data_IF_647264351663
#
_entry.id   IF_647264351663
#
_cell.length_a   1.000
_cell.length_b   1.000
_cell.length_c   1.000
_cell.angle_alpha   90.00
_cell.angle_beta   90.00
_cell.angle_gamma   90.00
#
_symmetry.space_group_name_H-M   'P 1'
#
loop_
_entity.id
_entity.type
_entity.pdbx_description
1 polymer ?
#
# COMPACT_ATOMS: atom_id res chain seq x y z
N UNK A 1 -3.54 8.77 21.96
CA UNK A 1 -2.13 9.06 22.34
C UNK A 1 -1.42 10.32 21.90
N UNK A 2 -2.37 10.54 20.85
CA UNK A 2 -1.35 11.39 19.71
C UNK A 2 -2.21 12.66 19.27
N UNK A 3 -2.90 13.12 20.06
CA UNK A 3 -4.32 13.76 19.84
C UNK A 3 -3.65 15.31 19.54
N UNK A 4 -2.37 15.67 20.07
CA UNK A 4 -2.04 17.26 19.77
C UNK A 4 -0.47 17.17 19.02
N UNK A 5 -0.53 18.47 17.76
CA UNK A 5 0.77 18.34 16.82
C UNK A 5 2.21 18.36 18.15
N UNK A 6 3.21 18.00 17.56
CA UNK A 6 4.66 17.51 18.04
C UNK A 6 4.88 19.04 17.47
N UNK A 7 5.21 19.85 19.11
CA UNK A 7 6.04 21.10 19.04
C UNK A 7 7.39 21.85 18.15
N UNK A 8 8.09 20.66 17.98
CA UNK A 8 9.09 21.03 17.56
C UNK A 8 9.26 21.16 15.95
N UNK A 9 9.13 22.61 15.33
CA UNK A 9 9.43 23.15 14.21
C UNK A 9 10.65 22.36 13.31
N UNK A 10 11.85 22.14 13.78
CA UNK A 10 12.31 21.07 13.14
C UNK A 10 11.89 19.41 12.67
N UNK A 11 11.34 19.00 13.75
CA UNK A 11 10.42 17.73 13.30
C UNK A 11 9.68 17.77 12.28
N UNK A 12 8.93 19.02 12.56
CA UNK A 12 7.70 19.17 11.64
C UNK A 12 7.90 19.41 10.28
N UNK A 13 9.37 20.26 10.03
CA UNK A 13 10.07 20.44 8.86
C UNK A 13 10.45 19.46 8.00
N UNK A 14 11.39 18.41 8.48
CA UNK A 14 11.98 17.06 8.32
C UNK A 14 11.16 16.03 8.10
N UNK A 15 10.03 16.36 8.90
CA UNK A 15 8.88 14.86 8.60
C UNK A 15 8.40 15.16 7.37
N UNK A 16 7.56 16.89 7.23
CA UNK A 16 7.03 16.93 6.04
C UNK A 16 8.06 17.15 4.67
N UNK A 17 9.13 17.07 4.51
CA UNK A 17 10.41 17.21 3.88
C UNK A 17 10.36 15.79 3.07
N UNK A 18 10.21 14.38 4.33
CA UNK A 18 10.97 12.92 3.87
C UNK A 18 9.67 12.09 3.69
N UNK A 19 8.32 12.41 3.64
CA UNK A 19 7.73 12.18 3.49
C UNK A 19 6.94 11.74 1.83
N UNK A 20 7.06 12.52 1.01
CA UNK A 20 7.14 12.34 -0.60
C UNK A 20 8.56 11.33 -1.15
N UNK A 21 9.66 11.39 -0.52
CA UNK A 21 10.67 10.69 -0.60
C UNK A 21 10.30 9.40 -0.69
N UNK A 22 9.58 8.66 1.11
CA UNK A 22 9.27 7.79 1.38
C UNK A 22 8.22 7.43 0.38
N UNK A 23 6.99 7.86 -0.17
CA UNK A 23 6.10 7.53 -0.81
C UNK A 23 6.70 6.80 -2.33
N UNK A 24 7.90 7.91 -2.97
CA UNK A 24 8.51 7.86 -3.56
C UNK A 24 9.45 6.33 -3.95
N UNK A 25 9.91 6.09 -3.06
CA UNK A 25 10.91 5.41 -2.72
C UNK A 25 10.09 3.59 -2.70
N UNK A 26 8.64 3.81 -1.96
CA UNK A 26 7.92 2.98 -1.52
C UNK A 26 7.24 2.46 -3.01
N UNK A 27 6.78 3.39 -3.81
CA UNK A 27 6.46 3.18 -5.30
C UNK A 27 7.55 2.63 -6.05
N UNK A 28 8.35 2.63 -5.92
CA UNK A 28 9.74 2.30 -6.46
C UNK A 28 10.15 0.51 -6.07
N UNK A 29 10.07 0.40 -5.25
CA UNK A 29 9.81 -1.39 -4.53
C UNK A 29 8.44 -1.78 -5.09
N UNK A 30 7.94 -1.84 -5.01
CA UNK A 30 6.63 -2.02 -5.33
C UNK A 30 6.38 -2.45 -6.85
N UNK A 31 7.38 -1.16 -7.59
CA UNK A 31 7.04 -1.62 -9.31
C UNK A 31 8.37 -2.46 -9.67
N UNK A 32 9.78 -2.55 -8.78
CA UNK A 32 10.66 -3.44 -9.51
C UNK A 32 10.63 -4.22 -7.96
N UNK A 33 9.83 -5.41 -7.52
CA UNK A 33 9.82 -6.33 -7.05
C UNK A 33 9.95 -7.56 -7.13
N UNK A 34 9.46 -7.71 -8.67
CA UNK A 34 10.06 -8.62 -9.25
C UNK A 34 11.37 -8.75 -9.97
N UNK A 35 12.44 -7.64 -10.12
CA UNK A 35 13.70 -7.16 -10.71
C UNK A 35 15.07 -7.31 -9.30
N UNK A 36 14.11 -7.13 -7.95
CA UNK A 36 15.65 -6.80 -6.55
C UNK A 36 14.86 -7.45 -5.45
N UNK A 37 15.68 -7.37 -4.65
CA UNK A 37 14.81 -7.42 -3.22
C UNK A 37 13.96 -5.98 -2.89
N UNK A 38 12.64 -6.87 -2.50
CA UNK A 38 11.27 -5.84 -2.46
C UNK A 38 10.15 -6.64 -2.41
N UNK A 39 8.75 -5.75 -3.26
CA UNK A 39 7.42 -5.96 -3.42
C UNK A 39 6.84 -5.08 -2.84
N UNK A 40 5.74 -5.78 -2.87
CA UNK A 40 4.36 -5.16 -2.36
C UNK A 40 3.96 -5.32 -0.68
N UNK A 41 5.33 -6.07 -0.60
CA UNK A 41 4.64 -6.15 1.29
C UNK A 41 5.13 -4.64 1.84
N UNK A 42 6.41 -5.11 1.76
CA UNK A 42 7.79 -3.83 1.94
C UNK A 42 7.29 -2.50 1.32
N UNK A 43 7.00 -2.09 0.26
CA UNK A 43 6.72 -1.08 -0.61
C UNK A 43 5.11 -0.32 0.20
N UNK A 44 4.11 -1.19 0.73
CA UNK A 44 2.95 -1.49 1.57
C UNK A 44 3.41 -0.80 2.75
N UNK A 45 3.62 -1.16 3.63
CA UNK A 45 4.79 -0.96 4.92
C UNK A 45 5.76 0.44 4.77
N UNK A 46 6.44 0.60 4.00
CA UNK A 46 6.62 2.44 3.55
C UNK A 46 5.90 3.06 3.47
N UNK A 47 4.71 3.17 2.43
CA UNK A 47 3.41 3.99 2.61
C UNK A 47 2.56 3.98 3.71
N UNK A 48 2.43 2.89 4.23
CA UNK A 48 2.16 3.20 6.12
C UNK A 48 2.72 3.56 6.86
N UNK A 49 4.38 3.86 6.82
CA UNK A 49 4.85 4.61 7.51
C UNK A 49 5.14 5.76 7.29
N UNK A 50 4.61 6.46 6.13
CA UNK A 50 5.21 7.41 5.59
C UNK A 50 3.51 8.31 6.15
N UNK A 51 2.22 7.51 6.19
CA UNK A 51 1.18 7.92 7.50
C UNK A 51 1.03 8.02 8.75
N UNK A 52 1.66 6.86 9.23
CA UNK A 52 1.95 6.69 10.74
C UNK A 52 3.17 7.79 11.26
N UNK A 53 3.50 8.37 10.17
CA UNK A 53 4.94 9.45 10.40
C UNK A 53 3.88 10.75 10.45
N UNK A 54 2.98 10.99 9.81
CA UNK A 54 2.24 11.70 9.82
C UNK A 54 1.50 11.84 10.64
N UNK A 55 0.52 10.59 11.26
CA UNK A 55 0.21 11.04 12.07
C UNK A 55 0.92 11.63 13.83
N UNK A 56 2.05 11.01 13.66
CA UNK A 56 3.16 11.30 15.06
C UNK A 56 3.10 13.06 15.40
N UNK A 57 3.60 13.40 13.87
CA UNK A 57 3.90 14.81 14.04
C UNK A 57 2.82 15.53 13.96
N UNK A 58 1.64 15.64 13.21
CA UNK A 58 0.69 16.55 13.01
C UNK A 58 -0.72 16.50 14.12
N UNK A 59 -0.53 15.06 14.78
CA UNK A 59 -1.66 14.76 15.51
C UNK A 59 -2.87 14.31 14.93
N UNK A 60 -3.67 13.50 15.61
CA UNK A 60 -5.21 13.00 14.72
C UNK A 60 -5.72 14.06 14.00
N UNK A 61 -6.45 15.14 14.70
CA UNK A 61 -6.81 16.22 14.04
C UNK A 61 -6.71 16.29 12.59
N UNK A 62 -5.03 16.86 12.46
CA UNK A 62 -5.05 17.22 11.04
C UNK A 62 -4.29 16.22 10.32
N UNK A 63 -4.00 15.51 10.22
CA UNK A 63 -3.81 13.66 10.04
C UNK A 63 -5.08 13.12 9.31
N UNK A 64 -5.85 12.93 10.38
CA UNK A 64 -6.92 12.47 9.67
C UNK A 64 -7.62 13.11 8.42
N UNK A 65 -7.75 14.79 8.41
CA UNK A 65 -8.38 14.93 7.45
C UNK A 65 -7.33 14.94 5.97
N UNK A 66 -6.09 14.37 5.96
CA UNK A 66 -5.47 13.97 5.26
C UNK A 66 -5.42 12.97 4.77
N UNK A 67 -5.82 12.09 5.48
CA UNK A 67 -5.61 10.79 5.06
C UNK A 67 -6.96 9.74 6.34
N UNK A 68 -7.65 9.77 5.83
CA UNK A 68 -8.42 9.35 7.08
C UNK A 68 -9.00 7.88 7.05
N UNK A 69 -9.25 7.03 8.10
CA UNK A 69 -9.18 5.69 8.45
C UNK A 69 -10.29 5.10 7.60
N UNK A 70 -11.59 5.80 7.05
CA UNK A 70 -12.35 5.40 6.10
C UNK A 70 -11.29 4.95 4.95
N UNK A 71 -10.39 5.42 4.35
CA UNK A 71 -9.66 5.22 3.27
C UNK A 71 -8.41 4.27 3.19
N UNK A 72 -8.22 4.20 4.75
CA UNK A 72 -6.92 2.87 5.02
C UNK A 72 -7.79 2.01 4.69
N UNK A 73 -9.35 1.62 4.85
CA UNK A 73 -10.04 0.58 4.76
C UNK A 73 -10.51 0.06 3.68
N UNK A 74 -10.85 1.32 3.19
CA UNK A 74 -10.70 1.01 1.15
C UNK A 74 -9.57 0.40 0.84
N UNK A 75 -9.00 1.08 0.86
CA UNK A 75 -7.30 0.74 0.23
C UNK A 75 -7.07 -1.12 0.31
N UNK A 76 -7.45 -1.35 1.85
CA UNK A 76 -7.03 -2.78 2.48
C UNK A 76 -7.78 -3.27 1.55
N UNK A 77 -9.41 -3.16 1.33
CA UNK A 77 -9.87 -3.88 0.53
C UNK A 77 -9.59 -4.06 -0.56
N UNK A 78 -9.60 -2.97 -1.44
CA UNK A 78 -9.28 -2.67 -2.82
C UNK A 78 -8.39 -3.61 -3.33
N UNK A 79 -7.19 -3.71 -2.29
CA UNK A 79 -5.76 -4.55 -2.46
C UNK A 79 -5.87 -5.94 -2.66
N UNK A 80 -6.90 -6.28 -1.24
CA UNK A 80 -7.24 -7.38 -1.29
C UNK A 80 -7.67 -8.17 -2.61
N UNK A 81 -9.24 -7.07 -2.83
CA UNK A 81 -9.78 -7.63 -4.45
C UNK A 81 -9.13 -7.96 -4.93
N UNK A 82 -8.05 -7.01 -5.76
CA UNK A 82 -7.21 -6.63 -6.94
C UNK A 82 -6.29 -8.13 -6.64
N UNK A 83 -5.47 -8.82 -5.54
CA UNK A 83 -4.83 -10.31 -5.45
C UNK A 83 -5.82 -11.20 -5.97
N UNK A 84 -7.04 -11.21 -4.90
CA UNK A 84 -8.66 -11.91 -4.95
C UNK A 84 -8.61 -12.35 -6.33
N UNK A 85 -8.82 -11.28 -7.60
CA UNK A 85 -8.94 -11.11 -8.71
C UNK A 85 -8.48 -11.72 -9.79
N UNK A 86 -7.11 -11.27 -9.55
CA UNK A 86 -6.09 -11.38 -9.97
C UNK A 86 -5.42 -13.22 -10.05
N UNK A 87 -5.97 -13.92 -8.89
CA UNK A 87 -5.91 -15.10 -8.58
C UNK A 87 -7.17 -15.65 -9.15
N UNK A 88 -8.26 -15.39 -9.74
CA UNK A 88 -9.39 -16.27 -9.31
C UNK A 88 -10.08 -15.84 -10.96
N UNK A 89 -9.58 -14.75 -11.81
CA UNK A 89 -9.62 -14.88 -13.16
C UNK A 89 -9.10 -15.87 -14.15
N UNK A 90 -7.93 -16.09 -13.98
CA UNK A 90 -7.38 -17.70 -14.70
C UNK A 90 -8.30 -18.82 -14.01
N UNK A 91 -8.79 -18.70 -12.75
CA UNK A 91 -9.57 -20.28 -12.36
C UNK A 91 -10.44 -20.54 -13.35
N UNK A 92 -11.00 -19.30 -13.73
CA UNK A 92 -12.49 -18.99 -14.39
C UNK A 92 -12.76 -19.56 -15.82
N UNK A 93 -11.32 -19.02 -16.47
CA UNK A 93 -11.37 -19.32 -17.99
C UNK A 93 -10.11 -20.79 -17.96
N UNK A 94 -9.93 -21.61 -17.31
CA UNK A 94 -9.52 -23.21 -17.06
C UNK A 94 -7.95 -22.92 -16.68
N UNK A 95 -7.40 -21.95 -16.41
CA UNK A 95 -5.87 -22.13 -15.52
C UNK A 95 -6.25 -22.35 -14.06
N UNK A 96 -5.07 -22.95 -13.83
CA UNK A 96 -4.90 -22.98 -11.86
C UNK A 96 -5.11 -21.21 -11.44
N UNK A 97 -5.12 -21.18 -9.87
CA UNK A 97 -5.17 -20.01 -8.97
C UNK A 97 -3.97 -19.06 -9.17
N UNK A 98 -3.97 -17.92 -9.59
CA UNK A 98 -2.66 -17.18 -9.85
C UNK A 98 -1.46 -17.24 -11.16
N UNK A 99 -2.28 -18.29 -11.83
CA UNK A 99 -1.95 -18.76 -13.24
C UNK A 99 -1.66 -17.40 -14.62
N UNK A 100 -0.93 -16.57 -14.29
CA UNK A 100 -0.68 -15.35 -15.19
C UNK A 100 -0.98 -15.59 -16.72
N UNK A 101 -0.52 -16.56 -17.12
CA UNK A 101 -0.21 -17.27 -18.40
C UNK A 101 -1.86 -17.32 -19.01
N UNK A 102 -3.17 -17.42 -17.96
CA UNK A 102 -4.14 -17.24 -18.76
C UNK A 102 -4.89 -15.94 -18.65
N UNK A 103 -4.15 -14.98 -18.07
CA UNK A 103 -4.82 -13.48 -17.43
C UNK A 103 -5.32 -13.20 -19.13
N UNK A 104 -6.60 -12.92 -18.98
CA UNK A 104 -6.92 -12.09 -20.37
C UNK A 104 -7.02 -11.00 -20.76
N UNK A 105 -5.22 -10.36 -20.61
CA UNK A 105 -5.19 -8.99 -21.26
C UNK A 105 -4.78 -9.26 -22.88
N UNK A 106 -5.34 -8.37 -23.44
CA UNK A 106 -4.95 -8.04 -25.22
C UNK A 106 -3.69 -7.81 -25.00
N UNK A 107 -3.14 -8.45 -26.43
CA UNK A 107 -2.27 -7.88 -27.04
C UNK A 107 -0.38 -8.08 -26.35
N UNK A 108 -0.89 -8.75 -24.95
CA UNK A 108 0.63 -8.99 -23.95
C UNK A 108 0.19 -10.92 -23.30
N UNK A 109 1.38 -11.26 -24.00
CA UNK A 109 1.54 -12.66 -24.17
C UNK A 109 2.85 -12.90 -23.23
N UNK A 110 2.86 -14.18 -23.17
CA UNK A 110 4.70 -15.31 -22.26
C UNK A 110 4.68 -14.47 -21.27
N UNK A 111 6.01 -14.18 -21.26
CA UNK A 111 7.04 -13.72 -19.77
C UNK A 111 6.64 -12.24 -19.60
N UNK A 112 6.04 -11.11 -20.85
CA UNK A 112 5.41 -9.86 -20.04
C UNK A 112 4.06 -9.98 -19.50
N UNK A 113 3.03 -11.34 -19.90
CA UNK A 113 1.86 -10.98 -19.32
C UNK A 113 2.30 -11.26 -17.68
N UNK A 114 3.20 -12.20 -17.68
CA UNK A 114 3.85 -13.04 -16.48
C UNK A 114 4.42 -11.60 -15.38
N UNK A 115 5.20 -10.94 -16.00
CA UNK A 115 5.67 -9.72 -15.33
C UNK A 115 4.55 -8.76 -14.94
N UNK A 116 3.40 -8.58 -16.08
CA UNK A 116 2.41 -7.63 -15.53
C UNK A 116 1.49 -7.89 -14.47
N UNK A 117 1.58 -9.67 -14.69
CA UNK A 117 0.65 -10.56 -13.56
C UNK A 117 1.06 -10.02 -12.22
N UNK A 118 2.35 -10.42 -11.95
CA UNK A 118 3.13 -9.97 -10.80
C UNK A 118 3.32 -8.83 -10.71
N UNK A 119 3.43 -7.65 -11.10
CA UNK A 119 2.99 -6.11 -10.79
C UNK A 119 1.97 -6.10 -10.11
N UNK A 120 0.76 -6.25 -10.85
CA UNK A 120 -0.88 -6.37 -10.33
C UNK A 120 -0.91 -7.09 -9.24
N UNK A 121 -0.04 -8.05 -8.97
CA UNK A 121 -0.34 -8.78 -7.58
C UNK A 121 0.32 -7.85 -6.24
N UNK A 122 1.88 -7.56 -6.82
CA UNK A 122 2.51 -6.75 -5.84
C UNK A 122 1.74 -5.01 -5.25
N UNK A 123 0.86 -4.66 -6.65
CA UNK A 123 0.02 -3.78 -6.40
C UNK A 123 -1.08 -4.03 -5.04
N UNK A 124 -1.63 -4.63 -5.59
CA UNK A 124 -2.63 -5.72 -4.41
C UNK A 124 -2.48 -5.41 -3.26
N UNK A 125 -1.20 -6.72 -2.97
CA UNK A 125 -1.08 -6.78 -1.50
C UNK A 125 0.21 -5.65 -1.20
N UNK A 126 0.08 -4.43 -1.93
CA UNK A 126 0.99 -2.86 -1.35
C UNK A 126 -0.37 -2.01 -0.63
N UNK A 127 -1.30 -2.24 -1.80
CA UNK A 127 -2.62 -1.62 -0.89
C UNK A 127 -3.00 -2.11 -0.23
N UNK A 128 -2.97 -3.48 -0.11
CA UNK A 128 -3.77 -4.49 1.00
C UNK A 128 -2.31 -4.33 2.80
N UNK A 129 -1.82 -4.37 2.73
CA UNK A 129 -0.75 -4.06 3.79
C UNK A 129 -0.32 -2.66 3.83
N UNK A 130 -0.88 -1.75 3.28
CA UNK A 130 -0.82 -0.27 3.13
C UNK A 130 -1.91 0.07 4.69
N UNK A 131 -2.94 0.02 3.73
CA UNK A 131 -4.45 0.20 4.88
C UNK A 131 -4.38 -0.20 6.40
N UNK A 132 -4.08 -2.03 6.15
CA UNK A 132 -3.90 -2.76 7.17
C UNK A 132 -3.03 -2.30 7.69
N UNK A 133 -2.13 -1.32 7.88
CA UNK A 133 -1.11 -1.25 8.85
C UNK A 133 -1.57 0.31 9.70
N UNK A 134 -1.71 1.09 8.71
CA UNK A 134 -2.49 2.34 9.37
C UNK A 134 -3.45 2.13 10.28
N UNK A 135 -4.34 1.24 9.64
CA UNK A 135 -5.75 0.93 10.66
C UNK A 135 -5.26 -0.22 11.99
N UNK A 136 -4.13 -0.89 12.33
CA UNK A 136 -3.58 -1.36 13.15
C UNK A 136 -2.95 -0.33 13.86
N UNK A 137 -2.19 0.58 13.32
CA UNK A 137 -1.98 1.70 14.05
C UNK A 137 -2.86 2.35 14.94
N UNK A 138 -3.69 2.96 13.63
CA UNK A 138 -4.78 4.09 14.63
C UNK A 138 -5.59 2.87 15.24
N UNK A 139 -5.85 1.95 15.62
CA UNK A 139 -6.46 0.79 16.61
C UNK A 139 -5.77 0.83 18.33
N UNK A 140 -4.26 0.18 17.54
CA UNK A 140 -3.28 0.67 18.71
C UNK A 140 -2.84 1.50 19.74
N UNK A 141 -3.10 3.14 19.09
CA UNK A 141 -2.87 3.91 20.01
C UNK A 141 -4.62 4.58 19.82
N UNK A 142 -5.35 3.43 20.72
CA UNK A 142 -6.74 3.98 20.89
C UNK A 142 -7.39 4.72 20.34
N UNK A 143 -7.60 4.64 18.66
CA UNK A 143 -8.33 5.94 18.53
C UNK A 143 -9.31 5.04 17.74
N UNK A 144 -11.08 5.54 17.74
CA UNK A 144 -11.63 5.04 17.78
C UNK A 144 -12.30 5.87 16.71
N UNK A 145 -12.29 5.37 15.51
CA UNK A 145 -12.54 6.16 13.72
C UNK A 145 -13.90 5.73 13.44
#
# INVERSE_FOLDING_TARGET
MIKQQYQSIIVQTICSLLIPFIQLFALYVIVHGHYGPGGGFQGGVLLAVSVILQRLYLGTEVSYRKFPPKLAMVLAAVGMLIFGLAGIIPMVIGGAFLDYSYLPIPWIHGAELRALGILIVEIGIGLAVFGALVLIFDNLVGERW
#
